data_IF_145540797243
#
_entry.id   IF_145540797243
#
_cell.length_a   1.000
_cell.length_b   1.000
_cell.length_c   1.000
_cell.angle_alpha   90.00
_cell.angle_beta   90.00
_cell.angle_gamma   90.00
#
_symmetry.space_group_name_H-M   'P 1'
#
loop_
_entity.id
_entity.type
_entity.pdbx_description
1 polymer ?
#
# COMPACT_ATOMS: atom_id res chain seq x y z
N UNK A 1 -16.46 27.76 15.42
CA UNK A 1 -15.73 26.58 14.34
C UNK A 1 -16.40 25.33 14.50
N UNK A 2 -17.23 24.93 13.67
CA UNK A 2 -17.70 23.95 13.20
C UNK A 2 -16.86 22.76 12.80
N UNK A 3 -16.33 22.31 14.00
CA UNK A 3 -15.75 20.81 13.51
C UNK A 3 -16.61 19.85 12.67
N UNK A 4 -16.43 20.07 11.35
CA UNK A 4 -17.22 19.31 10.59
C UNK A 4 -17.04 17.66 10.73
N UNK A 5 -17.09 16.99 11.72
CA UNK A 5 -17.51 15.24 12.28
C UNK A 5 -18.08 15.18 11.13
N UNK A 6 -18.04 15.10 9.72
CA UNK A 6 -18.97 13.67 8.47
C UNK A 6 -17.95 13.23 7.83
N UNK A 7 -16.60 13.37 7.57
CA UNK A 7 -15.65 12.77 6.77
C UNK A 7 -15.90 11.03 6.57
N UNK A 8 -16.69 10.68 7.41
CA UNK A 8 -17.06 9.33 8.01
C UNK A 8 -17.95 9.35 6.77
N UNK A 9 -18.98 9.55 6.06
CA UNK A 9 -20.38 9.96 5.55
C UNK A 9 -19.93 10.03 3.89
N UNK A 10 -18.67 10.32 3.52
CA UNK A 10 -18.54 9.95 2.15
C UNK A 10 -17.78 9.04 1.89
N UNK A 11 -16.85 8.10 2.56
CA UNK A 11 -16.63 6.63 2.06
C UNK A 11 -18.08 5.77 1.79
N UNK A 12 -17.80 4.98 0.56
CA UNK A 12 -19.17 3.89 0.53
C UNK A 12 -18.83 2.47 1.51
N UNK A 13 -17.55 2.25 1.66
CA UNK A 13 -17.28 1.23 2.35
C UNK A 13 -16.39 1.56 3.64
N UNK A 14 -16.41 0.91 4.95
CA UNK A 14 -15.49 1.03 6.00
C UNK A 14 -15.22 -0.29 5.92
N UNK A 15 -13.59 -0.51 6.76
CA UNK A 15 -12.98 -2.00 7.24
C UNK A 15 -13.60 -2.23 8.51
N UNK A 16 -13.57 -3.37 8.28
CA UNK A 16 -13.94 -4.25 9.56
C UNK A 16 -12.52 -4.54 10.54
N UNK A 17 -13.10 -4.76 11.64
CA UNK A 17 -12.25 -4.18 12.62
C UNK A 17 -10.52 -5.35 12.49
N UNK A 18 -11.13 -6.65 11.67
CA UNK A 18 -9.75 -7.60 11.77
C UNK A 18 -8.99 -7.67 10.92
N UNK A 19 -9.44 -6.61 9.85
CA UNK A 19 -8.70 -6.48 8.40
C UNK A 19 -7.82 -5.25 9.13
N UNK A 20 -8.30 -3.81 9.44
CA UNK A 20 -7.71 -3.05 10.13
C UNK A 20 -6.61 -3.71 11.14
N UNK A 21 -6.58 -4.53 11.75
CA UNK A 21 -5.82 -5.25 12.48
C UNK A 21 -4.33 -5.81 11.59
N UNK A 22 -5.06 -6.14 10.60
CA UNK A 22 -4.26 -6.90 9.43
C UNK A 22 -3.48 -5.98 9.03
N UNK A 23 -3.69 -4.60 8.51
CA UNK A 23 -3.47 -4.16 8.06
C UNK A 23 -2.12 -3.32 8.70
N UNK A 24 -2.60 -2.65 10.07
CA UNK A 24 -1.21 -2.29 10.72
C UNK A 24 -0.48 -3.19 10.77
N UNK A 25 -0.74 -4.78 11.25
CA UNK A 25 0.62 -5.83 11.06
C UNK A 25 1.40 -5.79 9.68
N UNK A 26 0.71 -5.37 8.56
CA UNK A 26 1.27 -5.48 7.57
C UNK A 26 2.10 -4.04 7.47
N UNK A 27 1.96 -3.05 7.74
CA UNK A 27 2.73 -1.71 7.89
C UNK A 27 4.04 -1.71 8.61
N UNK A 28 3.61 -2.24 9.85
CA UNK A 28 4.39 -2.74 11.61
C UNK A 28 5.41 -3.45 10.84
N UNK A 29 5.59 -4.69 9.89
CA UNK A 29 6.32 -5.68 9.55
C UNK A 29 6.89 -5.08 8.28
N UNK A 30 6.31 -4.09 7.54
CA UNK A 30 7.10 -3.40 6.54
C UNK A 30 8.24 -2.21 6.49
N UNK A 31 7.67 -2.00 7.83
CA UNK A 31 8.25 -0.40 8.73
C UNK A 31 9.43 -1.13 9.42
N UNK A 32 9.33 -2.53 10.01
CA UNK A 32 10.42 -3.15 11.21
C UNK A 32 11.60 -3.47 9.70
N UNK A 33 11.16 -4.19 8.55
CA UNK A 33 11.83 -4.54 7.24
C UNK A 33 12.77 -3.35 6.76
N UNK A 34 12.20 -2.06 6.83
CA UNK A 34 12.89 -0.88 6.55
C UNK A 34 13.76 -0.39 7.54
N UNK A 35 13.29 -0.64 9.03
CA UNK A 35 14.68 0.03 10.00
C UNK A 35 15.60 -1.36 9.80
N UNK A 36 15.26 -2.12 9.41
CA UNK A 36 16.50 -3.22 9.18
C UNK A 36 17.66 -3.19 8.60
N UNK A 37 16.99 -1.79 7.68
CA UNK A 37 18.45 -1.07 6.76
C UNK A 37 19.53 -0.73 7.67
N UNK A 38 18.90 -0.33 8.99
CA UNK A 38 19.78 0.61 10.10
C UNK A 38 20.42 0.21 11.00
N UNK A 39 19.32 -0.38 11.22
CA UNK A 39 19.29 -1.26 12.85
C UNK A 39 19.60 -2.65 12.98
N UNK A 40 20.98 -3.17 12.86
CA UNK A 40 21.52 -4.77 12.54
C UNK A 40 20.30 -5.58 13.14
N UNK A 41 19.93 -5.22 14.70
CA UNK A 41 18.99 -5.79 15.88
C UNK A 41 17.59 -6.60 14.94
N UNK A 42 17.22 -5.30 14.05
CA UNK A 42 15.81 -5.56 13.51
C UNK A 42 15.92 -6.24 12.30
N UNK A 43 17.52 -6.96 11.51
CA UNK A 43 17.25 -7.87 10.78
C UNK A 43 16.69 -9.33 10.96
N UNK A 44 16.16 -9.63 10.09
CA UNK A 44 15.59 -11.18 10.24
C UNK A 44 16.05 -12.15 9.75
N UNK A 45 16.63 -12.96 10.88
CA UNK A 45 17.72 -14.02 10.75
C UNK A 45 17.14 -15.31 9.37
N UNK A 46 16.00 -15.35 9.33
CA UNK A 46 15.97 -16.28 8.62
C UNK A 46 15.60 -15.25 6.84
N UNK A 47 15.78 -14.19 6.85
CA UNK A 47 16.08 -13.19 5.58
C UNK A 47 17.20 -13.54 5.35
N UNK A 48 17.99 -12.80 6.34
CA UNK A 48 19.69 -13.07 6.02
C UNK A 48 19.90 -14.42 5.47
N UNK A 49 19.69 -15.16 5.92
CA UNK A 49 20.12 -16.41 5.83
C UNK A 49 19.86 -17.06 4.45
N UNK A 50 18.27 -16.82 3.67
CA UNK A 50 17.88 -16.84 2.02
C UNK A 50 18.80 -15.28 1.45
N UNK A 51 18.78 -14.50 1.78
CA UNK A 51 18.93 -12.96 1.01
C UNK A 51 19.99 -12.40 2.00
N UNK A 52 21.37 -12.90 2.00
CA UNK A 52 22.32 -12.12 2.92
C UNK A 52 22.55 -10.45 2.69
N UNK A 53 22.24 -9.74 1.50
CA UNK A 53 22.23 -8.42 1.16
C UNK A 53 21.11 -7.91 1.29
N UNK A 54 20.25 -8.56 1.83
CA UNK A 54 18.35 -7.98 1.36
C UNK A 54 18.48 -6.56 2.31
N UNK A 55 18.97 -6.47 3.47
CA UNK A 55 19.15 -5.28 4.26
C UNK A 55 19.61 -3.61 3.30
N UNK A 56 20.25 -3.77 2.46
CA UNK A 56 20.86 -3.16 0.98
C UNK A 56 19.59 -2.77 0.46
N UNK A 57 19.19 -3.24 -0.04
CA UNK A 57 18.07 -3.17 -1.00
C UNK A 57 16.79 -2.82 -0.43
N UNK A 58 16.40 -3.52 0.78
CA UNK A 58 15.00 -3.39 1.44
C UNK A 58 14.52 -2.11 1.52
N UNK A 59 14.84 -1.09 1.28
CA UNK A 59 14.34 0.47 1.70
C UNK A 59 13.35 0.41 0.25
N UNK A 60 13.96 0.00 -1.22
CA UNK A 60 13.13 -0.20 -2.13
C UNK A 60 12.17 -1.09 -2.44
N UNK A 61 12.27 -2.26 -1.37
CA UNK A 61 10.79 -3.01 -1.44
C UNK A 61 9.88 -2.24 -0.33
N UNK A 62 10.14 -1.88 0.76
CA UNK A 62 9.34 -1.23 1.42
C UNK A 62 8.62 0.11 1.27
N UNK A 63 9.19 1.13 0.49
CA UNK A 63 8.65 2.39 0.46
C UNK A 63 7.83 2.09 -0.71
N UNK A 64 7.99 0.95 -2.29
CA UNK A 64 6.90 0.39 -2.88
C UNK A 64 5.80 -0.32 -2.16
N UNK A 65 6.23 -0.93 -1.37
CA UNK A 65 4.88 -1.47 -0.58
C UNK A 65 3.65 -0.67 0.41
N UNK A 66 4.59 0.14 0.99
CA UNK A 66 3.90 1.33 1.75
C UNK A 66 3.55 2.15 0.22
N UNK A 67 3.67 2.59 -0.27
CA UNK A 67 2.49 3.42 -1.70
C UNK A 67 1.67 2.34 -2.47
N UNK A 68 1.98 0.81 -2.52
CA UNK A 68 0.99 0.27 -2.96
C UNK A 68 -0.16 -0.07 -2.06
N UNK A 69 0.16 -0.19 -0.96
CA UNK A 69 -0.74 -0.80 0.36
C UNK A 69 -2.02 0.63 0.41
N UNK A 70 -0.92 1.72 0.92
CA UNK A 70 -2.14 2.84 1.02
C UNK A 70 -3.14 3.29 0.07
N UNK A 71 -2.47 2.91 -1.50
CA UNK A 71 -3.57 3.28 -2.42
C UNK A 71 -4.14 2.25 -2.54
N UNK A 72 -3.64 1.50 -2.63
CA UNK A 72 -5.01 0.14 -2.65
C UNK A 72 -5.58 -0.07 -1.32
N UNK A 73 -5.97 0.66 -0.24
CA UNK A 73 -6.36 0.63 1.01
C UNK A 73 -6.85 1.43 0.82
N UNK A 74 -7.11 2.56 0.50
CA UNK A 74 -8.13 3.96 -0.03
C UNK A 74 -8.85 3.54 -1.30
N UNK A 75 -8.13 3.07 -2.20
CA UNK A 75 -9.23 2.41 -3.71
C UNK A 75 -10.60 1.95 -3.28
N UNK A 76 -10.07 0.85 -2.18
CA UNK A 76 -11.47 -0.43 -1.92
C UNK A 76 -12.21 0.72 -1.13
N UNK A 77 -11.57 1.29 0.08
CA UNK A 77 -12.69 1.96 0.82
C UNK A 77 -13.82 3.13 0.10
N UNK A 78 -13.09 3.43 -1.17
CA UNK A 78 -14.07 4.62 -2.06
C UNK A 78 -14.82 3.45 -2.74
N UNK A 79 -13.96 2.44 -3.50
CA UNK A 79 -15.29 1.98 -4.66
C UNK A 79 -15.08 0.59 -4.98
N UNK A 80 -14.57 -0.46 -3.38
CA UNK A 80 -14.54 -1.89 -3.44
C UNK A 80 -13.43 -2.22 -4.58
N UNK A 81 -13.01 -1.47 -5.60
CA UNK A 81 -12.12 -1.80 -6.83
C UNK A 81 -10.70 -1.41 -6.35
N UNK A 82 -9.47 -2.35 -7.59
CA UNK A 82 -8.43 -2.29 -7.13
C UNK A 82 -7.72 -1.89 -8.73
N UNK A 83 -8.89 -1.38 -9.20
CA UNK A 83 -8.15 -0.88 -10.98
C UNK A 83 -6.79 0.35 -10.88
N UNK A 84 -7.51 1.42 -10.14
CA UNK A 84 -6.31 2.48 -10.28
C UNK A 84 -5.06 2.38 -9.22
N UNK A 85 -5.15 1.11 -7.93
CA UNK A 85 -4.10 0.32 -7.66
C UNK A 85 -3.43 -0.32 -8.07
N UNK A 86 -3.79 -1.18 -9.38
CA UNK A 86 -2.89 -1.66 -10.15
C UNK A 86 -2.05 -0.47 -11.17
N UNK A 87 -3.22 0.63 -11.61
CA UNK A 87 -2.20 1.38 -12.35
C UNK A 87 -1.06 2.30 -11.73
N UNK A 88 -1.07 2.55 -10.43
CA UNK A 88 -0.09 2.97 -9.52
C UNK A 88 1.08 1.86 -9.69
N UNK A 89 0.58 0.53 -8.76
CA UNK A 89 1.67 -0.13 -8.84
C UNK A 89 2.40 -0.53 -10.50
N UNK A 90 1.89 -0.27 -11.43
CA UNK A 90 2.55 -0.86 -12.77
C UNK A 90 3.33 0.80 -12.90
N UNK A 91 2.81 2.19 -12.21
CA UNK A 91 3.44 2.77 -12.76
C UNK A 91 4.66 3.28 -11.66
N UNK A 92 4.56 2.62 -10.43
CA UNK A 92 5.65 2.58 -9.48
C UNK A 92 6.80 1.27 -9.96
N UNK A 93 6.59 0.44 -10.39
CA UNK A 93 7.83 -0.52 -11.37
C UNK A 93 8.36 0.40 -12.30
N UNK A 94 7.38 1.02 -13.35
CA UNK A 94 8.25 1.42 -14.69
C UNK A 94 9.08 2.49 -14.14
N UNK A 95 8.88 3.44 -13.00
CA UNK A 95 9.53 4.66 -12.46
C UNK A 95 10.69 3.91 -11.91
N UNK A 96 10.63 2.73 -10.43
CA UNK A 96 11.95 2.00 -10.25
C UNK A 96 12.62 1.60 -11.38
N UNK A 97 12.40 0.89 -12.79
CA UNK A 97 13.13 0.38 -13.18
C UNK A 97 14.18 1.56 -13.99
N UNK A 98 12.96 2.83 -14.61
CA UNK A 98 14.04 3.88 -15.09
C UNK A 98 14.71 3.68 -14.28
N UNK A 99 14.30 5.10 -13.12
CA UNK A 99 15.43 5.43 -11.60
C UNK A 99 16.82 4.05 -12.01
N UNK A 100 16.58 3.17 -11.59
CA UNK A 100 17.61 1.93 -11.45
C UNK A 100 18.50 1.58 -12.44
N UNK A 101 17.71 1.55 -13.66
CA UNK A 101 18.79 1.38 -15.19
C UNK A 101 19.29 2.16 -16.16
N UNK A 102 18.41 3.38 -15.87
CA UNK A 102 18.59 4.31 -16.92
C UNK A 102 19.21 6.00 -16.45
N UNK A 103 19.22 6.15 -15.14
CA UNK A 103 19.62 7.14 -14.93
C UNK A 103 21.03 7.27 -14.34
N UNK A 104 21.78 6.67 -14.50
CA UNK A 104 23.11 6.78 -14.50
C UNK A 104 24.05 7.69 -13.47
N UNK A 105 23.55 9.25 -13.61
CA UNK A 105 23.96 10.44 -13.29
C UNK A 105 23.51 10.71 -12.20
N UNK A 106 21.97 9.85 -11.14
CA UNK A 106 21.60 10.15 -10.30
C UNK A 106 22.10 9.15 -9.38
N UNK A 107 21.98 7.25 -10.16
CA UNK A 107 22.27 6.16 -9.47
C UNK A 107 23.33 5.19 -9.84
N UNK A 108 23.92 4.91 -9.18
CA UNK A 108 24.32 3.76 -9.54
C UNK A 108 23.80 2.23 -10.37
N UNK A 109 23.73 1.67 -11.45
CA UNK A 109 23.20 0.52 -11.99
C UNK A 109 23.06 -0.52 -10.92
N UNK A 110 21.92 -0.95 -10.20
CA UNK A 110 21.66 -1.90 -9.25
C UNK A 110 20.19 -2.67 -9.62
N UNK A 111 20.47 -4.02 -10.28
CA UNK A 111 19.38 -4.43 -10.82
C UNK A 111 18.65 -4.88 -9.62
N UNK A 112 19.80 -5.05 -8.50
CA UNK A 112 18.68 -5.85 -7.22
C UNK A 112 17.40 -4.78 -6.61
N UNK A 113 18.04 -3.51 -6.85
CA UNK A 113 17.16 -2.62 -6.17
C UNK A 113 16.32 -2.56 -7.07
N UNK A 114 15.94 -2.44 -7.85
CA UNK A 114 14.84 -2.69 -9.15
C UNK A 114 13.99 -3.92 -9.16
N UNK A 115 14.87 -5.24 -8.60
CA UNK A 115 14.06 -6.31 -8.16
C UNK A 115 13.15 -6.26 -6.58
N UNK A 116 13.46 -5.50 -5.91
CA UNK A 116 13.30 -5.03 -4.43
C UNK A 116 11.84 -4.05 -4.66
N UNK A 117 11.85 -3.47 -5.44
CA UNK A 117 11.23 -2.73 -6.05
C UNK A 117 9.74 -2.69 -6.86
N UNK A 118 9.65 -3.81 -7.26
CA UNK A 118 9.59 -4.49 -8.52
C UNK A 118 8.04 -5.90 -7.31
N UNK A 119 8.82 -6.63 -6.25
CA UNK A 119 8.66 -7.38 -5.03
C UNK A 119 7.79 -6.22 -4.43
N UNK A 120 7.82 -5.10 -3.81
CA UNK A 120 7.49 -4.34 -2.94
C UNK A 120 6.35 -3.73 -3.47
N UNK A 121 6.23 -3.46 -4.89
CA UNK A 121 4.72 -3.44 -5.23
C UNK A 121 3.99 -4.10 -5.96
N UNK A 122 4.66 -5.66 -5.48
CA UNK A 122 3.40 -6.99 -5.74
C UNK A 122 2.90 -7.21 -4.28
N UNK A 123 3.99 -7.68 -3.66
CA UNK A 123 3.49 -8.30 -2.31
C UNK A 123 2.09 -7.77 -1.66
N UNK A 124 1.49 -6.45 -1.65
CA UNK A 124 1.05 -5.65 -1.23
C UNK A 124 -0.08 -6.23 -1.26
N UNK A 125 -0.49 -7.03 -2.87
CA UNK A 125 -1.78 -7.37 -3.13
C UNK A 125 -2.51 -8.62 -2.77
N UNK A 126 -1.30 -9.33 -1.91
CA UNK A 126 -1.94 -10.43 -0.77
C UNK A 126 -2.40 -10.42 0.29
N UNK A 127 -2.41 -9.00 0.47
CA UNK A 127 -3.63 -8.45 1.58
C UNK A 127 -4.38 -7.91 0.80
N UNK A 128 -4.73 -6.89 -0.17
CA UNK A 128 -5.13 -6.08 -0.63
C UNK A 128 -6.39 -6.87 -1.46
N UNK A 129 -6.21 -8.28 -2.12
CA UNK A 129 -7.17 -8.98 -2.56
C UNK A 129 -8.19 -9.75 -1.20
N UNK A 130 -7.77 -10.47 -0.86
CA UNK A 130 -8.70 -10.32 0.66
C UNK A 130 -9.30 -9.15 1.07
N UNK A 131 -9.06 -8.46 1.30
CA UNK A 131 -9.02 -7.51 1.57
C UNK A 131 -10.51 -6.81 1.17
N UNK A 132 -10.22 -6.64 -0.16
CA UNK A 132 -11.22 -6.23 -1.06
C UNK A 132 -12.57 -7.02 -0.97
N UNK A 133 -12.40 -8.19 -0.79
CA UNK A 133 -13.26 -9.53 -0.89
C UNK A 133 -13.88 -9.35 0.26
N UNK A 134 -13.35 -9.19 1.25
CA UNK A 134 -14.21 -10.12 2.73
C UNK A 134 -13.84 -9.28 3.95
N UNK A 135 -12.59 -8.08 3.77
CA UNK A 135 -12.13 -6.85 4.75
C UNK A 135 -13.30 -5.91 5.09
N UNK A 136 -13.72 -5.74 4.34
CA UNK A 136 -14.98 -4.14 4.10
C UNK A 136 -16.22 -5.00 4.25
N UNK A 137 -17.06 -3.25 4.60
CA UNK A 137 -18.15 -3.78 4.80
C UNK A 137 -18.93 -2.34 4.10
N UNK A 138 -20.24 -2.42 3.74
CA UNK A 138 -20.95 -1.06 3.18
C UNK A 138 -20.80 0.12 4.83
N UNK A 139 -21.17 0.91 4.43
CA UNK A 139 -20.97 2.36 5.47
C UNK A 139 -22.66 2.51 5.75
N UNK A 140 -23.09 1.87 6.64
CA UNK A 140 -24.59 2.32 7.21
C UNK A 140 -24.73 4.15 6.94
N UNK A 141 -23.74 4.87 7.49
CA UNK A 141 -23.67 6.24 6.71
C UNK A 141 -23.31 6.79 6.10
N UNK A 142 -23.20 6.31 4.89
CA UNK A 142 -22.80 6.55 3.34
C UNK A 142 -24.13 7.63 2.97
N UNK A 143 -23.58 8.50 2.26
CA UNK A 143 -24.89 9.92 1.71
C UNK A 143 -24.39 9.78 0.44
N UNK A 144 -24.80 9.07 -0.31
CA UNK A 144 -24.91 9.70 -2.14
C UNK A 144 -25.34 10.81 -2.13
N UNK A 145 -24.56 11.91 -2.75
CA UNK A 145 -24.51 12.84 -2.73
C UNK A 145 -25.24 13.26 -4.26
N UNK A 146 -25.40 12.63 -4.66
CA UNK A 146 -26.45 13.04 -5.93
C UNK A 146 -27.78 12.49 -6.50
N UNK A 147 -28.65 11.84 -5.16
CA UNK A 147 -29.79 10.86 -4.86
C UNK A 147 -30.60 12.39 -4.21
N UNK A 148 -30.22 13.31 -3.32
CA UNK A 148 -31.12 14.47 -2.12
C UNK A 148 -31.34 15.07 -3.54
N UNK A 149 -31.68 15.22 -5.00
CA UNK A 149 -32.48 16.25 -5.84
C UNK A 149 -33.54 15.42 -6.27
N UNK A 150 -34.65 14.97 -5.70
CA UNK A 150 -36.27 15.31 -5.81
C UNK A 150 -36.86 15.46 -5.01
N UNK A 151 -36.88 16.63 -4.52
CA UNK A 151 -39.06 16.78 -3.91
C UNK A 151 -39.69 16.06 -4.75
N UNK A 152 -40.36 14.75 -4.12
CA UNK A 152 -41.79 14.48 -4.91
C UNK A 152 -42.23 16.13 -4.62
N UNK A 153 -42.89 16.63 -5.60
CA UNK A 153 -44.37 17.56 -5.40
C UNK A 153 -45.21 16.93 -5.75
#
# INVERSE_FOLDING_TARGET
>A
MKITLNNLNQLKYIPKIWSTILYFIFVAVVLLLFAGRKIEELRFESLYYLFPDYYQHISNFSISAMLVLVAGYTNVLENRTLTRTYVSAALLIAANLIYELFLPFINTMDVMDAYYGIAGSIVPFIYLIPYKLYGIQENPNYIEKNKSENPVL
#
